data_IF_352285207232
#
_entry.id   IF_352285207232
#
_cell.length_a   1.000
_cell.length_b   1.000
_cell.length_c   1.000
_cell.angle_alpha   90.00
_cell.angle_beta   90.00
_cell.angle_gamma   90.00
#
_symmetry.space_group_name_H-M   'P 1'
#
loop_
_entity.id
_entity.type
_entity.pdbx_description
1 polymer ?
#
# COMPACT_ATOMS: atom_id res chain seq x y z
N UNK A 1 -5.80 22.16 1.88
CA UNK A 1 -4.79 22.36 2.56
C UNK A 1 -4.42 20.92 3.47
N UNK A 2 -4.81 21.11 4.88
CA UNK A 2 -5.06 20.19 5.94
C UNK A 2 -5.50 19.00 5.68
N UNK A 3 -7.15 18.87 5.10
CA UNK A 3 -8.00 17.73 4.79
C UNK A 3 -6.95 16.94 3.86
N UNK A 4 -6.55 17.65 2.63
CA UNK A 4 -5.76 16.09 1.95
C UNK A 4 -4.34 15.97 2.84
N UNK A 5 -3.31 16.96 3.02
CA UNK A 5 -2.40 15.93 4.05
C UNK A 5 -2.85 14.88 5.12
N UNK A 6 -4.03 15.22 5.45
CA UNK A 6 -4.92 14.17 7.04
C UNK A 6 -4.80 12.73 6.19
N UNK A 7 -5.94 13.10 4.83
CA UNK A 7 -6.54 11.80 3.83
C UNK A 7 -5.23 10.94 3.51
N UNK A 8 -3.84 12.02 3.25
CA UNK A 8 -2.48 11.58 2.56
C UNK A 8 -1.59 11.06 3.78
N UNK A 9 -2.07 11.19 4.87
CA UNK A 9 -1.34 10.34 6.11
C UNK A 9 -2.06 9.21 6.45
N UNK A 10 -3.06 9.09 6.30
CA UNK A 10 -4.06 7.80 6.94
C UNK A 10 -3.76 6.98 5.32
N UNK A 11 -3.74 7.83 4.43
CA UNK A 11 -3.55 6.08 3.48
C UNK A 11 -2.33 5.90 2.97
N UNK A 12 -1.37 6.62 3.74
CA UNK A 12 0.42 6.02 4.10
C UNK A 12 0.35 5.20 5.22
N UNK A 13 -0.40 5.43 6.29
CA UNK A 13 -0.63 4.61 7.20
C UNK A 13 -1.11 2.98 6.77
N UNK A 14 -2.48 3.27 5.77
CA UNK A 14 -2.77 1.99 5.93
C UNK A 14 -1.85 1.06 4.67
N UNK A 15 -1.56 1.57 3.60
CA UNK A 15 -0.33 1.35 2.96
C UNK A 15 0.71 0.52 3.75
N UNK A 16 1.51 1.45 4.90
CA UNK A 16 2.21 0.65 5.68
C UNK A 16 1.69 -0.73 6.57
N UNK A 17 0.39 -0.85 6.85
CA UNK A 17 -0.46 -2.35 7.54
C UNK A 17 -0.36 -3.15 6.15
N UNK A 18 -0.66 -2.36 5.44
CA UNK A 18 -1.30 -3.22 3.93
C UNK A 18 0.01 -4.28 3.86
N UNK A 19 1.08 -3.46 3.70
CA UNK A 19 2.58 -3.87 2.99
C UNK A 19 3.28 -5.10 4.30
N UNK A 20 3.02 -5.22 5.57
CA UNK A 20 3.23 -5.68 6.79
C UNK A 20 2.53 -7.02 6.81
N UNK A 21 1.20 -6.65 6.25
CA UNK A 21 0.08 -7.78 6.57
C UNK A 21 -0.35 -8.55 5.23
N UNK A 22 0.20 -8.12 3.98
CA UNK A 22 -0.10 -8.99 2.74
C UNK A 22 0.76 -10.37 3.08
N UNK A 23 1.43 -10.86 2.96
CA UNK A 23 2.45 -11.01 2.91
C UNK A 23 1.63 -12.67 3.93
N UNK A 24 1.02 -12.21 5.16
CA UNK A 24 0.11 -13.00 6.06
C UNK A 24 -0.85 -12.74 6.58
N UNK A 25 -1.72 -12.80 5.02
CA UNK A 25 -2.98 -12.62 5.46
C UNK A 25 -3.69 -14.20 5.53
N UNK A 26 -3.49 -14.91 5.45
CA UNK A 26 -3.96 -15.99 5.89
C UNK A 26 -4.01 -16.51 6.93
N UNK A 27 -2.94 -15.99 7.81
CA UNK A 27 -2.34 -16.22 8.97
C UNK A 27 -3.61 -15.27 10.34
N UNK A 28 -4.23 -14.17 9.49
CA UNK A 28 -4.42 -13.10 10.70
C UNK A 28 -5.75 -14.09 11.43
N UNK A 29 -5.94 -13.34 12.52
CA UNK A 29 -7.32 -13.79 13.19
C UNK A 29 -8.23 -13.25 12.71
N UNK A 30 -9.96 -13.85 13.07
CA UNK A 30 -10.92 -13.32 12.28
C UNK A 30 -11.37 -11.85 12.48
N UNK A 31 -10.92 -11.60 13.96
CA UNK A 31 -11.44 -9.80 14.31
C UNK A 31 -10.47 -8.84 13.72
N UNK A 32 -9.35 -9.07 12.56
CA UNK A 32 -8.33 -8.66 11.88
C UNK A 32 -8.40 -8.69 10.60
N UNK A 33 -9.49 -9.62 10.34
CA UNK A 33 -9.27 -10.18 8.40
C UNK A 33 -10.38 -9.27 8.10
N UNK A 34 -11.80 -8.42 8.98
CA UNK A 34 -12.47 -7.46 8.51
C UNK A 34 -11.60 -6.36 8.39
N UNK A 35 -11.22 -5.80 9.13
CA UNK A 35 -9.93 -4.63 8.97
C UNK A 35 -8.78 -4.76 7.92
N UNK A 36 -8.82 -5.36 7.81
CA UNK A 36 -7.63 -5.98 6.50
C UNK A 36 -7.77 -5.86 4.77
N UNK A 37 -9.50 -6.48 5.36
CA UNK A 37 -10.19 -7.18 3.97
C UNK A 37 -10.70 -5.37 3.16
N UNK A 38 -10.89 -4.59 4.24
CA UNK A 38 -10.88 -3.17 3.98
C UNK A 38 -10.44 -2.17 3.09
N UNK A 39 -8.96 -2.51 4.22
CA UNK A 39 -7.45 -1.35 3.52
C UNK A 39 -6.89 -2.06 2.51
N UNK A 40 -7.18 -3.56 1.94
CA UNK A 40 -7.11 -4.38 1.12
C UNK A 40 -7.76 -3.82 -0.27
N UNK A 41 -8.87 -3.31 0.06
CA UNK A 41 -10.09 -3.24 -1.02
C UNK A 41 -9.61 -1.71 -1.47
N UNK A 42 -9.42 -0.76 -0.34
CA UNK A 42 -8.36 0.59 -1.00
C UNK A 42 -7.71 0.37 -2.38
N UNK A 43 -6.80 -0.20 -0.83
CA UNK A 43 -4.85 -0.29 -1.70
C UNK A 43 -4.62 -1.03 -2.90
N UNK A 44 -5.10 -2.31 -3.23
CA UNK A 44 -4.94 -3.65 -4.02
C UNK A 44 -5.65 -2.26 -5.63
N UNK A 45 -6.65 -1.43 -5.50
CA UNK A 45 -7.16 -1.24 -6.84
C UNK A 45 -5.98 -0.42 -7.41
N UNK A 46 -5.77 0.69 -5.93
CA UNK A 46 -4.14 1.45 -6.57
C UNK A 46 -3.57 1.01 -6.68
N UNK A 47 -2.81 0.03 -6.16
CA UNK A 47 -1.63 -0.88 -6.64
C UNK A 47 -1.50 -0.98 -8.01
N UNK A 48 -2.55 -1.72 -8.25
CA UNK A 48 -2.89 -2.67 -9.65
C UNK A 48 -2.79 -1.53 -11.14
N UNK A 49 -3.64 -0.12 -10.38
CA UNK A 49 -3.27 1.27 -11.63
C UNK A 49 -2.06 1.37 -12.03
N UNK A 50 -1.38 1.60 -10.57
CA UNK A 50 0.33 2.03 -10.33
C UNK A 50 1.00 0.77 -11.31
N UNK A 51 0.84 -0.11 -11.27
CA UNK A 51 1.58 -1.33 -11.40
C UNK A 51 1.20 -1.34 -13.14
N UNK A 52 0.14 -0.66 -13.70
CA UNK A 52 0.34 -0.71 -15.13
C UNK A 52 1.32 0.44 -15.77
N UNK A 53 1.80 1.51 -14.74
CA UNK A 53 3.18 2.47 -15.25
C UNK A 53 4.17 1.60 -14.36
N UNK A 54 4.63 1.20 -13.56
CA UNK A 54 5.53 0.70 -12.86
C UNK A 54 5.74 -0.90 -12.85
N UNK A 55 6.23 -1.64 -13.52
CA UNK A 55 6.55 -3.09 -13.28
C UNK A 55 7.13 -3.43 -11.93
N UNK A 56 6.62 -4.39 -11.51
CA UNK A 56 7.33 -5.38 -10.62
C UNK A 56 8.67 -5.38 -10.52
N UNK A 57 9.93 -4.82 -9.32
CA UNK A 57 10.96 -5.38 -9.30
C UNK A 57 11.63 -6.78 -9.31
N UNK A 58 12.43 -7.07 -9.74
CA UNK A 58 13.05 -8.64 -9.87
C UNK A 58 14.27 -8.14 -8.96
N UNK A 59 13.86 -8.72 -7.73
CA UNK A 59 15.21 -8.51 -7.09
C UNK A 59 15.65 -9.87 -6.40
N UNK A 60 15.56 -10.93 -6.60
CA UNK A 60 16.48 -12.01 -6.40
C UNK A 60 15.57 -13.05 -7.69
N UNK A 61 16.05 -14.28 -7.72
CA UNK A 61 15.61 -15.43 -8.20
C UNK A 61 14.07 -15.81 -8.01
N UNK A 62 13.07 -15.61 -8.58
CA UNK A 62 12.04 -15.69 -8.15
C UNK A 62 11.28 -14.56 -7.14
N UNK A 63 12.49 -13.52 -6.43
CA UNK A 63 11.13 -12.45 -5.66
C UNK A 63 11.59 -11.58 -6.52
N UNK A 64 10.07 -11.11 -6.39
CA UNK A 64 9.79 -9.54 -6.93
C UNK A 64 8.93 -8.64 -5.67
N UNK A 65 9.59 -7.66 -6.10
CA UNK A 65 8.97 -6.57 -4.85
C UNK A 65 8.05 -5.67 -5.90
N UNK A 66 6.95 -5.54 -4.71
CA UNK A 66 6.13 -4.70 -6.12
C UNK A 66 6.33 -2.95 -5.27
N UNK A 67 7.14 -2.69 -6.39
CA UNK A 67 7.33 -1.45 -6.38
C UNK A 67 6.69 0.14 -6.49
N UNK A 68 5.51 -0.56 -7.24
CA UNK A 68 4.23 0.47 -6.96
C UNK A 68 3.92 0.73 -5.47
N UNK A 69 4.18 0.27 -4.65
CA UNK A 69 4.01 0.58 -2.90
C UNK A 69 4.96 1.86 -2.94
N UNK A 70 6.49 1.60 -3.16
CA UNK A 70 7.15 2.60 -3.08
C UNK A 70 7.25 3.79 -3.61
N UNK A 71 6.86 3.90 -4.83
CA UNK A 71 6.21 4.75 -5.60
C UNK A 71 5.23 5.60 -5.13
N UNK A 72 4.01 4.66 -4.33
CA UNK A 72 2.97 5.46 -3.94
C UNK A 72 3.40 6.49 -2.46
N UNK A 73 4.04 5.03 -2.11
CA UNK A 73 4.79 6.11 -0.47
C UNK A 73 5.53 7.31 -0.84
N UNK A 74 6.10 7.64 -1.48
CA UNK A 74 7.08 9.07 -2.13
C UNK A 74 6.02 10.04 -2.36
N UNK A 75 4.98 9.39 -3.46
CA UNK A 75 4.24 10.79 -3.70
C UNK A 75 3.09 11.22 -2.49
N UNK A 76 2.58 10.36 -1.61
CA UNK A 76 1.84 10.68 -0.64
C UNK A 76 2.94 11.36 0.21
N UNK A 77 4.07 11.07 0.40
CA UNK A 77 5.37 12.02 1.65
C UNK A 77 5.36 13.46 0.01
N UNK A 78 5.18 13.55 -0.52
CA UNK A 78 5.26 14.91 -1.15
C UNK A 78 3.83 15.84 -1.32
N UNK A 79 3.15 15.36 -1.35
CA UNK A 79 1.91 15.93 -0.96
C UNK A 79 1.22 16.00 0.63
N UNK A 80 1.71 16.01 1.43
CA UNK A 80 1.94 15.83 2.36
C UNK A 80 2.74 17.04 2.92
N UNK A 81 4.15 17.09 2.06
CA UNK A 81 4.84 18.17 2.25
C UNK A 81 4.68 19.41 1.94
N UNK A 82 4.19 19.55 1.10
CA UNK A 82 3.50 20.94 -0.16
C UNK A 82 2.53 21.01 0.69
#
# INVERSE_FOLDING_TARGET
>A
MIIIKVLALLLLFSLFIYSKIRTHENMLFPQYKKLFKHIKGVLEPVLKFMNTFFKPMKIGTNLSVDSSQFILFILLLLIISI
#
